data_IF_318625223704
#
_entry.id   IF_318625223704
#
_cell.length_a   1.000
_cell.length_b   1.000
_cell.length_c   1.000
_cell.angle_alpha   90.00
_cell.angle_beta   90.00
_cell.angle_gamma   90.00
#
_symmetry.space_group_name_H-M   'P 1'
#
loop_
_entity.id
_entity.type
_entity.pdbx_description
1 polymer ?
#
# COMPACT_ATOMS: atom_id res chain seq x y z
N UNK A 1 9.99 20.22 5.49
CA UNK A 1 8.93 20.17 4.74
C UNK A 1 9.11 19.83 2.89
N UNK A 2 8.51 18.43 2.16
CA UNK A 2 8.86 18.27 1.11
C UNK A 2 7.14 18.57 0.33
N UNK A 3 7.04 20.01 0.52
CA UNK A 3 5.39 20.20 0.04
C UNK A 3 6.06 20.19 -1.77
N UNK A 4 5.65 19.40 -2.31
CA UNK A 4 5.37 18.87 -3.94
C UNK A 4 6.67 17.66 -4.16
N UNK A 5 7.00 17.71 -3.34
CA UNK A 5 8.14 16.19 -4.20
C UNK A 5 8.17 14.93 -3.11
N UNK A 6 7.47 14.46 -3.87
CA UNK A 6 7.18 12.66 -2.89
C UNK A 6 6.32 11.89 -4.21
N UNK A 7 6.35 10.77 -5.01
CA UNK A 7 5.50 9.96 -5.39
C UNK A 7 4.31 9.99 -4.63
N UNK A 8 3.11 10.46 -5.24
CA UNK A 8 1.84 10.44 -4.34
C UNK A 8 1.29 8.96 -4.41
N UNK A 9 1.48 8.18 -4.95
CA UNK A 9 0.76 6.32 -4.58
C UNK A 9 1.51 6.19 -3.50
N UNK A 10 2.29 6.31 -2.60
CA UNK A 10 2.76 5.72 -1.34
C UNK A 10 2.12 6.70 0.15
N UNK A 11 1.43 8.04 -0.26
CA UNK A 11 1.50 8.38 0.73
C UNK A 11 0.28 8.18 1.56
N UNK A 12 0.01 8.02 3.14
CA UNK A 12 -1.26 7.60 3.66
C UNK A 12 -2.22 9.06 2.96
N UNK A 13 -3.45 8.18 3.30
CA UNK A 13 -4.34 9.45 3.63
C UNK A 13 -4.80 10.47 3.77
N UNK A 14 -3.82 10.47 5.53
CA UNK A 14 -4.13 11.54 6.02
C UNK A 14 -3.14 12.63 5.82
N UNK A 15 -2.23 12.00 5.12
CA UNK A 15 -0.61 12.84 4.68
C UNK A 15 -1.13 13.65 3.40
N UNK A 16 -1.94 12.80 2.42
CA UNK A 16 -2.63 13.82 1.08
C UNK A 16 -3.43 14.97 1.65
N UNK A 17 -4.50 14.29 3.04
CA UNK A 17 -5.58 15.68 3.40
C UNK A 17 -4.82 16.69 3.89
N UNK A 18 -3.55 16.31 4.04
CA UNK A 18 -2.75 17.52 5.24
C UNK A 18 -3.32 17.68 6.55
N UNK A 19 -3.57 16.46 7.32
CA UNK A 19 -3.92 16.26 8.49
C UNK A 19 -2.38 16.25 9.42
N UNK A 20 -3.23 15.86 10.81
CA UNK A 20 -2.18 15.79 11.46
C UNK A 20 -1.46 14.35 11.28
N UNK A 21 -0.47 13.92 11.37
CA UNK A 21 0.60 12.48 10.77
C UNK A 21 1.39 11.98 11.67
N UNK A 22 1.91 10.63 12.06
CA UNK A 22 2.84 10.21 12.53
C UNK A 22 3.45 9.28 12.22
N UNK A 23 4.01 8.14 12.77
CA UNK A 23 4.69 6.80 12.37
C UNK A 23 3.97 6.02 11.78
N UNK A 24 2.68 5.80 11.39
CA UNK A 24 2.00 5.04 11.08
C UNK A 24 1.85 5.55 9.88
N UNK A 25 1.89 6.96 9.38
CA UNK A 25 2.03 7.17 7.90
C UNK A 25 2.83 6.43 6.84
N UNK A 26 4.38 6.40 7.46
CA UNK A 26 5.35 5.61 7.00
C UNK A 26 4.86 4.05 7.60
N UNK A 27 4.12 3.29 7.93
CA UNK A 27 3.50 2.18 7.82
C UNK A 27 2.74 2.01 6.40
N UNK A 28 1.90 2.68 6.28
CA UNK A 28 0.79 2.84 5.44
C UNK A 28 1.62 2.04 3.60
N UNK A 29 3.00 3.58 3.64
CA UNK A 29 3.73 3.85 2.64
C UNK A 29 4.63 2.35 2.51
N UNK A 30 4.96 1.60 3.46
CA UNK A 30 5.61 0.69 3.73
C UNK A 30 4.68 -0.94 2.96
N UNK A 31 3.37 -0.39 3.23
CA UNK A 31 2.14 -1.31 2.68
C UNK A 31 1.84 -1.07 1.46
N UNK A 32 2.24 -0.35 0.73
CA UNK A 32 2.10 0.01 -1.01
C UNK A 32 3.40 -0.83 -0.97
N UNK A 33 4.44 -0.61 -0.41
CA UNK A 33 5.92 -0.96 -1.13
C UNK A 33 6.04 -2.54 -1.08
N UNK A 34 4.65 -3.27 -0.17
CA UNK A 34 5.19 -4.96 -0.02
C UNK A 34 4.02 -5.58 -1.17
N UNK A 35 2.99 -4.28 -1.96
CA UNK A 35 2.69 -4.89 -3.03
C UNK A 35 3.39 -4.76 -3.85
N UNK A 36 4.00 -3.38 -4.30
CA UNK A 36 4.63 -2.89 -5.60
C UNK A 36 6.08 -4.33 -5.28
N UNK A 37 6.68 -4.80 -4.41
CA UNK A 37 7.55 -5.54 -4.58
C UNK A 37 7.24 -7.06 -4.68
N UNK A 38 5.44 -7.59 -4.59
CA UNK A 38 4.96 -8.98 -4.62
C UNK A 38 4.62 -8.84 -6.45
N UNK A 39 3.92 -7.98 -6.80
CA UNK A 39 3.45 -7.63 -8.04
C UNK A 39 4.51 -7.06 -9.13
N UNK A 40 5.38 -6.41 -8.68
CA UNK A 40 6.60 -6.35 -9.56
C UNK A 40 6.08 -4.96 -10.52
N UNK A 41 5.14 -4.12 -10.03
CA UNK A 41 4.25 -3.00 -10.75
C UNK A 41 4.23 -1.61 -10.04
N UNK A 42 4.25 -0.66 -10.63
CA UNK A 42 4.52 0.34 -9.99
C UNK A 42 2.40 0.19 -8.85
N UNK A 43 2.43 0.82 -8.13
CA UNK A 43 1.13 0.81 -7.10
C UNK A 43 -0.11 1.21 -7.91
N UNK A 44 -1.10 0.65 -8.10
CA UNK A 44 -2.70 1.01 -8.58
C UNK A 44 -2.60 1.08 -10.25
N UNK A 45 -1.53 0.09 -10.91
CA UNK A 45 -1.09 0.11 -12.32
C UNK A 45 -2.72 -0.34 -12.97
N UNK A 46 -2.53 -1.75 -12.21
CA UNK A 46 -4.16 -2.46 -13.08
C UNK A 46 -5.25 -1.39 -13.43
N UNK A 47 -5.11 -0.72 -12.09
CA UNK A 47 -6.56 0.32 -11.64
C UNK A 47 -6.23 1.23 -12.96
N UNK A 48 -5.75 2.15 -12.66
CA UNK A 48 -4.91 2.95 -13.91
C UNK A 48 -4.92 2.38 -14.61
N UNK A 49 -4.98 1.35 -15.60
CA UNK A 49 -5.08 0.72 -16.79
C UNK A 49 -6.20 0.31 -17.00
N UNK A 50 -7.21 -0.44 -16.33
CA UNK A 50 -8.65 -0.54 -16.19
C UNK A 50 -9.99 0.67 -16.55
N UNK A 51 -9.56 1.75 -15.66
CA UNK A 51 -10.16 3.24 -15.90
C UNK A 51 -9.72 3.96 -16.79
N UNK A 52 -8.46 3.61 -17.35
CA UNK A 52 -8.26 4.46 -18.74
C UNK A 52 -8.42 4.03 -19.85
N UNK A 53 -9.05 2.69 -19.88
CA UNK A 53 -9.54 2.03 -20.89
C UNK A 53 -11.12 1.80 -21.09
N UNK A 54 -11.62 2.57 -19.79
CA UNK A 54 -13.44 2.42 -19.53
C UNK A 54 -13.65 3.83 -20.42
N UNK A 55 -12.79 4.61 -19.06
CA UNK A 55 -12.96 6.13 -19.70
C UNK A 55 -12.48 6.54 -20.95
N UNK A 56 -11.28 6.45 -21.22
CA UNK A 56 -10.47 6.73 -22.73
C UNK A 56 -9.58 7.96 -22.19
N UNK A 57 -9.85 8.75 -20.92
CA UNK A 57 -9.11 9.73 -20.36
C UNK A 57 -7.91 9.26 -19.35
N UNK A 58 -6.96 9.64 -19.19
CA UNK A 58 -5.57 9.28 -18.30
C UNK A 58 -6.28 9.75 -16.96
N UNK A 59 -5.92 8.95 -15.38
CA UNK A 59 -6.76 8.77 -14.38
C UNK A 59 -5.36 9.76 -13.36
N UNK A 60 -6.00 11.20 -13.69
CA UNK A 60 -5.49 12.33 -12.78
C UNK A 60 -4.60 11.42 -11.16
N UNK A 61 -3.37 12.19 -11.08
CA UNK A 61 -2.72 11.91 -9.37
C UNK A 61 -3.69 12.27 -8.80
N UNK A 62 -4.34 13.38 -8.50
CA UNK A 62 -5.41 13.88 -7.60
C UNK A 62 -6.68 13.01 -7.51
N UNK A 63 -7.10 12.47 -8.15
CA UNK A 63 -8.21 11.30 -8.53
C UNK A 63 -7.47 10.67 -8.09
N UNK A 64 -6.66 9.65 -7.96
CA UNK A 64 -6.30 8.56 -7.65
C UNK A 64 -6.18 9.17 -6.11
N UNK A 65 -5.78 9.65 -5.68
CA UNK A 65 -5.37 10.32 -4.66
C UNK A 65 -6.58 10.00 -3.60
N UNK A 66 -7.68 11.19 -4.51
CA UNK A 66 -8.88 10.53 -3.76
C UNK A 66 -9.76 9.50 -3.68
N UNK A 67 -9.41 8.45 -4.41
CA UNK A 67 -9.53 7.14 -4.73
C UNK A 67 -9.46 6.18 -3.34
N UNK A 68 -7.88 6.46 -3.48
CA UNK A 68 -7.69 5.92 -1.73
C UNK A 68 -7.67 6.11 -0.93
N UNK A 69 -7.83 7.58 -0.55
CA UNK A 69 -8.12 8.24 0.66
C UNK A 69 -9.76 8.18 1.31
N UNK A 70 -10.78 7.63 0.08
CA UNK A 70 -11.55 7.24 0.37
C UNK A 70 -12.24 5.95 0.72
N UNK A 71 -11.15 4.79 0.46
CA UNK A 71 -10.90 3.42 -0.14
C UNK A 71 -11.72 3.07 -0.90
N UNK A 72 -12.07 3.47 -1.96
CA UNK A 72 -12.57 3.11 -3.24
C UNK A 72 -11.80 2.35 -3.81
N UNK A 73 -10.38 2.50 -3.60
CA UNK A 73 -9.72 1.47 -4.46
C UNK A 73 -8.56 1.12 -3.38
N UNK A 74 -8.03 0.09 -3.12
CA UNK A 74 -7.14 -0.57 -2.66
C UNK A 74 -5.76 -1.28 -3.33
N UNK A 75 -4.67 -1.17 -2.68
CA UNK A 75 -3.22 -2.35 -3.41
C UNK A 75 -3.74 -3.81 -3.57
N UNK A 76 -3.32 -3.84 -4.22
CA UNK A 76 -3.47 -5.63 -5.13
C UNK A 76 -1.68 -6.39 -4.49
N UNK A 77 -2.29 -7.43 -4.38
CA UNK A 77 -0.78 -8.66 -4.73
C UNK A 77 -1.44 -9.35 -6.05
N UNK A 78 -0.27 -10.01 -6.57
CA UNK A 78 -0.02 -11.06 -7.21
C UNK A 78 -1.13 -11.94 -6.60
N UNK A 79 -1.58 -13.18 -7.17
CA UNK A 79 -2.07 -14.18 -7.03
C UNK A 79 -1.28 -15.50 -6.83
N UNK A 80 0.17 -15.33 -6.93
CA UNK A 80 1.15 -16.01 -5.80
C UNK A 80 1.92 -15.40 -4.94
N UNK A 81 0.97 -14.42 -4.17
CA UNK A 81 1.71 -13.73 -3.02
C UNK A 81 0.88 -14.58 -1.66
N UNK A 82 1.80 -15.05 -1.06
CA UNK A 82 1.64 -15.73 0.42
C UNK A 82 0.20 -14.99 1.07
N UNK A 83 -1.14 -15.71 1.56
CA UNK A 83 -2.08 -14.93 2.02
C UNK A 83 -1.52 -14.11 3.54
N UNK A 84 -0.37 -14.50 3.88
CA UNK A 84 0.18 -13.86 5.29
C UNK A 84 0.34 -12.54 4.97
N UNK A 85 1.56 -12.91 3.60
CA UNK A 85 2.15 -11.15 3.23
C UNK A 85 1.01 -10.42 2.78
N UNK A 86 -0.31 -10.80 2.47
CA UNK A 86 -1.52 -9.90 2.07
C UNK A 86 -1.71 -9.72 2.99
N UNK A 87 -2.33 -10.43 3.98
CA UNK A 87 -2.88 -9.65 5.40
C UNK A 87 -2.33 -8.97 6.18
N UNK A 88 -0.89 -8.86 5.87
CA UNK A 88 0.09 -8.51 6.56
C UNK A 88 -0.17 -6.55 5.75
N UNK A 89 -0.10 -7.11 4.77
CA UNK A 89 0.21 -5.88 3.70
C UNK A 89 -1.04 -4.39 3.62
N UNK A 90 -2.33 -5.81 3.57
CA UNK A 90 -3.33 -5.25 3.96
C UNK A 90 -3.86 -4.37 5.50
N UNK A 91 -3.29 -5.01 6.17
CA UNK A 91 -3.33 -4.10 7.64
C UNK A 91 -2.37 -2.77 7.77
N UNK A 92 -0.91 -2.79 6.96
CA UNK A 92 -0.60 -1.99 6.82
C UNK A 92 -1.10 -0.65 6.19
N UNK A 93 -1.65 -0.63 5.70
CA UNK A 93 -2.82 -0.01 4.48
C UNK A 93 -4.45 0.49 4.89
N UNK A 94 -4.56 0.12 5.88
CA UNK A 94 -5.68 0.72 6.93
C UNK A 94 -5.63 2.00 6.36
N UNK A 95 -7.01 2.42 6.78
CA UNK A 95 -7.66 3.96 6.26
C UNK A 95 -7.63 4.35 7.89
N UNK A 96 -8.03 3.84 8.97
CA UNK A 96 -7.51 3.95 10.05
C UNK A 96 -6.41 4.36 10.62
N UNK A 97 -5.19 5.12 10.36
CA UNK A 97 -4.13 5.04 11.01
C UNK A 97 -4.09 4.40 11.94
N UNK A 98 -5.00 4.40 13.18
CA UNK A 98 -4.67 3.75 14.67
C UNK A 98 -4.60 2.68 14.65
N UNK A 99 -5.39 1.81 13.41
CA UNK A 99 -5.58 0.43 13.12
C UNK A 99 -4.79 -0.38 12.52
N UNK A 100 -3.55 0.29 12.08
CA UNK A 100 -2.31 -0.27 11.26
C UNK A 100 -0.97 -0.78 12.79
N UNK A 101 -0.51 -1.65 11.86
CA UNK A 101 0.59 -1.98 13.31
C UNK A 101 1.50 -1.22 13.42
N UNK A 102 2.33 -1.51 14.77
CA UNK A 102 3.58 -0.37 14.73
C UNK A 102 4.66 -1.15 13.86
N UNK A 103 5.67 -0.39 13.74
CA UNK A 103 6.99 -1.04 12.58
C UNK A 103 7.71 -2.44 13.66
N UNK A 104 7.37 -2.77 14.76
CA UNK A 104 8.00 -3.39 15.64
C UNK A 104 6.66 -4.74 15.31
N UNK A 105 5.36 -4.57 15.55
CA UNK A 105 4.48 -5.73 14.69
C UNK A 105 4.77 -6.31 13.08
N UNK A 106 5.04 -5.57 12.62
CA UNK A 106 5.52 -5.48 11.12
C UNK A 106 6.80 -6.45 10.85
N UNK A 107 7.82 -6.25 11.68
CA UNK A 107 9.13 -6.29 11.65
C UNK A 107 8.63 -8.13 12.42
N UNK A 108 8.15 -8.31 13.38
CA UNK A 108 7.47 -9.59 14.40
C UNK A 108 6.90 -10.14 12.84
N UNK A 109 5.75 -10.05 12.46
CA UNK A 109 5.22 -10.60 11.40
C UNK A 109 6.01 -10.88 10.32
N UNK A 110 6.78 -10.38 9.45
CA UNK A 110 7.49 -10.40 8.45
C UNK A 110 8.55 -11.67 8.46
N UNK A 111 9.35 -11.43 9.73
CA UNK A 111 10.31 -12.58 10.16
C UNK A 111 9.12 -14.03 10.80
N UNK A 112 8.37 -14.21 11.21
CA UNK A 112 7.32 -15.16 11.28
C UNK A 112 6.73 -16.02 9.67
N UNK A 113 6.92 -15.10 8.66
CA UNK A 113 6.16 -15.33 7.65
C UNK A 113 7.54 -15.27 6.64
N UNK A 114 8.97 -15.04 6.81
CA UNK A 114 10.41 -15.44 6.59
C UNK A 114 10.66 -16.85 6.93
N UNK A 115 10.35 -17.18 7.97
CA UNK A 115 10.73 -18.45 8.99
C UNK A 115 9.89 -19.81 8.32
N UNK A 116 8.72 -18.92 7.81
CA UNK A 116 7.71 -20.26 7.21
C UNK A 116 8.49 -20.86 5.92
N UNK A 117 8.53 -19.31 5.26
CA UNK A 117 8.59 -20.31 3.85
C UNK A 117 10.46 -20.50 3.64
N UNK A 118 11.20 -20.34 4.49
CA UNK A 118 12.65 -20.66 4.38
C UNK A 118 12.92 -22.29 4.44
N UNK A 119 11.83 -22.06 5.27
CA UNK A 119 11.62 -24.03 5.38
C UNK A 119 11.08 -24.79 4.04
N UNK A 120 10.95 -24.18 2.99
CA UNK A 120 10.18 -24.89 1.93
C UNK A 120 11.35 -24.66 0.82
N UNK A 121 12.81 -24.29 1.15
CA UNK A 121 14.05 -23.70 0.03
C UNK A 121 14.76 -24.46 0.22
N UNK A 122 14.79 -25.65 1.95
CA UNK A 122 15.60 -26.59 1.48
C UNK A 122 15.34 -27.99 1.09
#
# INVERSE_FOLDING_TARGET
MTAGVGTRRWMAPEVMMGKRYDTSADIFSFGVVLSELDSHQPPYARVIEFMTSESGEKVTETRLAEMVATGRIRIEFSSKAPAALVNLGLACVNLDSRARPSASEVHYELEKILRKYQKYTL
#
